data_IF_641404954039
#
_entry.id   IF_641404954039
#
_cell.length_a   1.000
_cell.length_b   1.000
_cell.length_c   1.000
_cell.angle_alpha   90.00
_cell.angle_beta   90.00
_cell.angle_gamma   90.00
#
_symmetry.space_group_name_H-M   'P 1'
#
loop_
_entity.id
_entity.type
_entity.pdbx_description
1 polymer ?
#
# COMPACT_ATOMS: atom_id res chain seq x y z
N UNK A 1 -17.45 4.20 -7.23
CA UNK A 1 -16.72 3.51 -6.49
C UNK A 1 -17.41 2.49 -5.16
N UNK A 2 -18.07 3.03 -4.26
CA UNK A 2 -18.79 2.16 -3.54
C UNK A 2 -19.25 0.88 -4.38
N UNK A 3 -20.15 0.63 -5.56
CA UNK A 3 -20.69 -0.43 -6.63
C UNK A 3 -19.26 -1.22 -6.17
N UNK A 4 -18.14 -0.51 -6.68
CA UNK A 4 -16.69 -1.18 -7.26
C UNK A 4 -15.77 -2.40 -6.02
N UNK A 5 -15.91 -1.45 -4.64
CA UNK A 5 -15.50 -2.11 -3.80
C UNK A 5 -16.61 -2.79 -2.62
N UNK A 6 -17.87 -2.73 -2.94
CA UNK A 6 -18.69 -3.14 -1.52
C UNK A 6 -19.82 -3.98 -2.34
N UNK A 7 -19.96 -4.06 -3.95
CA UNK A 7 -20.32 -4.55 -4.96
C UNK A 7 -19.75 -5.45 -5.69
N UNK A 8 -18.10 -5.65 -6.22
CA UNK A 8 -17.92 -6.03 -6.82
C UNK A 8 -16.45 -6.72 -6.08
N UNK A 9 -15.85 -5.99 -5.75
CA UNK A 9 -14.78 -6.90 -4.42
C UNK A 9 -15.38 -8.00 -3.63
N UNK A 10 -16.14 -6.90 -2.55
CA UNK A 10 -16.91 -7.84 -1.52
C UNK A 10 -17.51 -8.99 -2.22
N UNK A 11 -18.40 -8.87 -3.53
CA UNK A 11 -18.71 -10.43 -3.56
C UNK A 11 -17.68 -11.22 -4.01
N UNK A 12 -16.65 -10.65 -4.86
CA UNK A 12 -15.84 -11.92 -5.36
C UNK A 12 -14.99 -12.21 -4.03
N UNK A 13 -14.79 -11.75 -3.12
CA UNK A 13 -13.69 -12.51 -1.79
C UNK A 13 -14.82 -13.31 -1.13
N UNK A 14 -16.02 -12.81 -0.89
CA UNK A 14 -17.59 -13.41 0.08
C UNK A 14 -17.92 -14.87 -0.75
N UNK A 15 -18.84 -14.62 -1.57
CA UNK A 15 -19.08 -15.62 -2.68
C UNK A 15 -18.52 -16.66 -3.82
N UNK A 16 -17.33 -15.74 -4.84
CA UNK A 16 -16.40 -16.50 -5.56
C UNK A 16 -15.48 -17.51 -4.55
N UNK A 17 -14.92 -16.69 -3.84
CA UNK A 17 -13.82 -17.17 -2.98
C UNK A 17 -14.20 -17.93 -1.65
N UNK A 18 -15.64 -17.80 -1.39
CA UNK A 18 -15.79 -18.95 -0.51
C UNK A 18 -15.69 -17.87 1.08
N UNK A 19 -15.11 -17.08 1.04
CA UNK A 19 -14.73 -16.22 2.58
C UNK A 19 -16.19 -16.12 3.13
N UNK A 20 -17.44 -16.85 3.51
CA UNK A 20 -18.59 -16.17 3.80
C UNK A 20 -18.42 -16.04 5.36
N UNK A 21 -18.88 -14.78 5.88
CA UNK A 21 -19.45 -14.45 7.31
C UNK A 21 -20.42 -15.61 7.75
N UNK A 22 -20.60 -16.29 8.49
CA UNK A 22 -21.83 -16.57 9.22
C UNK A 22 -21.92 -16.14 10.68
N UNK A 23 -22.80 -14.78 10.32
CA UNK A 23 -23.07 -13.71 11.07
C UNK A 23 -24.36 -15.17 11.78
N UNK A 24 -24.50 -15.03 13.14
CA UNK A 24 -25.53 -15.76 13.61
C UNK A 24 -26.11 -14.52 14.11
N UNK A 25 -26.92 -14.27 13.81
CA UNK A 25 -27.91 -13.09 14.70
C UNK A 25 -28.04 -13.86 15.65
N UNK A 26 -27.71 -12.70 16.84
CA UNK A 26 -28.24 -13.33 18.12
C UNK A 26 -29.30 -12.22 17.93
N UNK A 27 -31.12 -12.64 18.04
CA UNK A 27 -32.16 -12.43 18.79
C UNK A 27 -32.48 -11.04 18.94
N UNK A 28 -33.15 -10.64 18.27
CA UNK A 28 -34.31 -9.31 19.29
C UNK A 28 -35.48 -9.55 18.04
N UNK A 29 -36.16 -9.89 18.59
CA UNK A 29 -37.93 -10.14 18.17
C UNK A 29 -38.23 -8.57 17.82
N UNK A 30 -38.83 -8.47 16.89
CA UNK A 30 -40.06 -8.18 16.23
C UNK A 30 -39.78 -7.08 15.16
N UNK A 31 -41.52 -8.12 14.28
CA UNK A 31 -42.08 -7.62 13.22
C UNK A 31 -41.35 -7.37 11.83
N UNK A 32 -41.58 -8.15 10.50
CA UNK A 32 -42.32 -7.99 9.27
C UNK A 32 -42.08 -6.84 8.85
N UNK A 33 -40.71 -6.84 7.55
CA UNK A 33 -40.86 -6.34 6.32
C UNK A 33 -40.24 -7.65 5.58
N UNK A 34 -40.88 -7.58 4.62
CA UNK A 34 -40.43 -8.54 3.23
C UNK A 34 -38.71 -7.73 2.90
N UNK A 35 -37.74 -8.58 2.88
CA UNK A 35 -36.50 -8.58 2.01
C UNK A 35 -35.76 -9.99 0.99
N UNK A 36 -36.09 -10.10 0.12
CA UNK A 36 -35.27 -11.49 -0.44
C UNK A 36 -34.26 -11.99 0.23
N UNK A 37 -34.23 -13.10 0.53
CA UNK A 37 -33.58 -14.23 0.88
C UNK A 37 -32.35 -14.12 -0.15
N UNK A 38 -31.08 -13.67 0.16
CA UNK A 38 -29.95 -14.54 -0.75
C UNK A 38 -28.86 -15.48 0.72
N UNK A 39 -29.19 -15.56 1.51
CA UNK A 39 -27.89 -16.05 2.60
C UNK A 39 -28.08 -17.32 2.97
N UNK A 40 -28.45 -18.10 1.90
CA UNK A 40 -28.18 -19.73 2.23
C UNK A 40 -27.44 -20.45 1.05
N UNK A 41 -25.99 -20.00 0.60
CA UNK A 41 -25.27 -21.00 -0.18
C UNK A 41 -24.02 -21.99 0.67
N UNK A 42 -24.14 -23.11 0.42
CA UNK A 42 -23.30 -23.81 1.52
C UNK A 42 -22.10 -23.90 1.22
N UNK A 43 -21.03 -24.34 1.97
CA UNK A 43 -19.60 -24.27 1.31
C UNK A 43 -19.15 -25.29 0.42
N UNK A 44 -20.52 -25.75 0.29
CA UNK A 44 -20.02 -26.78 -1.16
C UNK A 44 -19.46 -26.10 -2.68
N UNK A 45 -19.70 -24.99 -2.90
CA UNK A 45 -19.68 -24.35 -3.78
C UNK A 45 -18.00 -23.20 -3.87
N UNK A 46 -17.42 -23.53 -3.09
CA UNK A 46 -16.42 -22.66 -2.88
C UNK A 46 -15.36 -22.99 -3.60
N UNK A 47 -14.78 -22.27 -4.32
CA UNK A 47 -13.45 -22.41 -5.20
C UNK A 47 -12.24 -22.34 -4.85
N UNK A 48 -12.17 -21.71 -3.27
CA UNK A 48 -10.65 -22.00 -2.60
C UNK A 48 -11.16 -22.99 -1.89
N UNK A 49 -10.13 -23.76 -1.36
CA UNK A 49 -10.40 -24.91 -0.18
C UNK A 49 -10.47 -24.30 1.09
N UNK A 50 -10.62 -25.10 1.91
CA UNK A 50 -10.56 -24.17 3.69
C UNK A 50 -8.88 -23.92 3.74
N UNK A 51 -8.16 -25.06 3.42
CA UNK A 51 -6.50 -24.87 3.50
C UNK A 51 -5.92 -23.64 2.70
N UNK A 52 -6.86 -23.40 1.25
CA UNK A 52 -6.12 -22.19 0.65
C UNK A 52 -6.83 -20.58 1.59
N UNK A 53 -7.86 -21.22 1.96
CA UNK A 53 -8.34 -19.88 2.58
C UNK A 53 -7.81 -19.43 3.92
N UNK A 54 -7.05 -20.59 4.20
CA UNK A 54 -6.30 -20.25 5.76
C UNK A 54 -5.36 -19.88 5.68
N UNK A 55 -4.42 -20.44 4.74
CA UNK A 55 -3.19 -20.08 4.04
C UNK A 55 -3.05 -18.49 3.57
N UNK A 56 -4.41 -18.11 2.70
CA UNK A 56 -4.58 -16.90 2.54
C UNK A 56 -4.55 -15.67 3.40
N UNK A 57 -5.32 -16.42 4.54
CA UNK A 57 -5.54 -15.19 5.38
C UNK A 57 -3.97 -15.12 6.45
N UNK A 58 -3.10 -15.82 6.52
CA UNK A 58 -2.17 -16.06 7.19
C UNK A 58 -1.29 -15.33 6.25
N UNK A 59 -0.62 -15.32 4.87
CA UNK A 59 -0.24 -14.56 4.06
C UNK A 59 -0.62 -12.88 4.06
N UNK A 60 -1.54 -12.95 4.42
CA UNK A 60 -2.03 -11.39 3.61
C UNK A 60 -1.62 -10.49 5.70
N UNK A 61 -1.39 -11.17 6.80
CA UNK A 61 -0.80 -10.55 7.48
C UNK A 61 0.61 -10.70 7.73
N UNK A 62 1.46 -10.80 7.05
CA UNK A 62 2.98 -10.90 6.21
C UNK A 62 3.28 -9.82 5.41
N UNK A 63 2.02 -8.84 5.26
CA UNK A 63 2.45 -7.68 4.36
C UNK A 63 2.69 -6.23 5.16
N UNK A 64 3.60 -5.94 5.08
CA UNK A 64 3.80 -4.54 5.96
C UNK A 64 3.36 -3.10 4.84
N UNK A 65 2.40 -2.63 6.24
CA UNK A 65 2.10 -1.72 5.22
C UNK A 65 2.63 -0.11 5.82
N UNK A 66 2.92 0.82 4.97
CA UNK A 66 3.17 2.16 5.92
C UNK A 66 2.08 2.86 6.76
N UNK A 67 2.67 3.80 7.40
CA UNK A 67 1.28 4.72 8.34
C UNK A 67 0.42 5.42 6.91
N UNK A 68 -1.16 5.41 7.65
CA UNK A 68 -1.75 6.25 6.36
C UNK A 68 -2.45 5.30 5.44
N UNK A 69 -2.16 4.09 5.31
CA UNK A 69 -2.77 2.97 4.06
C UNK A 69 -3.48 2.49 5.27
N UNK A 70 -4.89 2.14 4.95
CA UNK A 70 -5.69 1.05 5.57
C UNK A 70 -5.05 -0.46 5.72
N UNK A 71 -5.06 -0.67 7.22
CA UNK A 71 -4.15 -2.32 7.51
C UNK A 71 -5.54 -3.18 7.01
N UNK A 72 -5.29 -4.42 6.42
CA UNK A 72 -6.19 -5.62 5.94
C UNK A 72 -6.68 -5.98 7.49
N UNK A 73 -7.55 -6.34 8.43
CA UNK A 73 -7.70 -6.17 9.04
C UNK A 73 -7.46 -8.47 9.69
N UNK A 74 -7.21 -8.36 10.88
CA UNK A 74 -6.69 -9.92 11.19
C UNK A 74 -7.58 -10.90 10.67
N UNK A 75 -8.31 -10.75 11.57
CA UNK A 75 -9.35 -11.47 10.97
C UNK A 75 -10.03 -11.69 9.45
N UNK A 76 -9.85 -11.28 8.81
CA UNK A 76 -10.17 -10.71 6.80
C UNK A 76 -10.98 -12.20 6.66
N UNK A 77 -12.22 -12.25 6.27
CA UNK A 77 -13.04 -13.33 5.97
C UNK A 77 -13.47 -14.44 7.26
N UNK A 78 -13.14 -13.48 8.20
CA UNK A 78 -13.59 -14.53 9.48
C UNK A 78 -15.09 -13.76 9.72
N UNK A 79 -15.78 -14.76 11.03
CA UNK A 79 -17.50 -14.16 11.08
C UNK A 79 -16.62 -13.03 12.05
N UNK A 80 -16.44 -12.90 12.97
CA UNK A 80 -16.07 -12.19 14.17
C UNK A 80 -15.30 -11.04 13.53
N UNK A 81 -15.13 -10.66 12.34
CA UNK A 81 -14.63 -9.49 12.25
C UNK A 81 -15.13 -8.41 10.96
N UNK A 82 -16.90 -7.95 11.56
CA UNK A 82 -17.23 -7.40 11.03
C UNK A 82 -17.12 -7.50 9.29
N UNK A 83 -18.06 -6.44 8.76
CA UNK A 83 -18.16 -5.65 7.75
C UNK A 83 -16.66 -4.70 7.66
N UNK A 84 -15.88 -5.37 6.17
CA UNK A 84 -14.48 -4.26 5.82
C UNK A 84 -15.52 -3.06 5.36
N UNK A 85 -14.58 -1.83 5.21
CA UNK A 85 -14.96 -1.30 5.00
C UNK A 85 -14.61 -0.28 3.39
N UNK A 86 -14.44 0.23 2.50
CA UNK A 86 -14.13 1.08 1.40
C UNK A 86 -12.64 0.66 1.17
N UNK A 87 -12.24 1.64 2.07
CA UNK A 87 -10.70 1.62 2.05
C UNK A 87 -9.55 0.05 2.35
N UNK A 88 -10.54 -1.01 3.35
CA UNK A 88 -9.94 -1.82 3.81
C UNK A 88 -10.22 -3.05 2.47
N UNK A 89 -11.19 -2.69 1.69
CA UNK A 89 -11.50 -3.52 0.40
C UNK A 89 -10.46 -3.36 -0.47
N UNK A 90 -10.01 -1.81 -0.91
CA UNK A 90 -9.09 -1.40 -1.38
C UNK A 90 -8.01 -1.80 -1.24
N UNK A 91 -7.34 -1.96 -0.28
CA UNK A 91 -6.05 -1.68 0.57
C UNK A 91 -6.11 -3.60 0.25
N UNK A 92 -7.05 -4.64 0.61
CA UNK A 92 -6.64 -5.82 -0.17
C UNK A 92 -6.48 -6.31 -1.00
N UNK A 93 -7.27 -5.58 -2.13
CA UNK A 93 -7.09 -5.88 -3.34
C UNK A 93 -6.24 -5.41 -4.22
N UNK A 94 -5.40 -3.61 -3.88
CA UNK A 94 -4.96 -3.00 -4.74
C UNK A 94 -3.75 -3.57 -4.35
N UNK A 95 -3.32 -3.73 -2.64
CA UNK A 95 -2.14 -3.87 -2.05
C UNK A 95 -1.51 -4.92 -1.69
N UNK A 96 -2.40 -5.60 -0.85
CA UNK A 96 -2.12 -6.97 0.06
C UNK A 96 -1.78 -8.42 -1.14
N UNK A 97 -3.02 -8.71 -1.63
CA UNK A 97 -2.99 -9.46 -2.59
C UNK A 97 -2.23 -9.90 -3.98
N UNK A 98 -1.66 -8.80 -4.28
CA UNK A 98 -0.94 -8.93 -5.60
C UNK A 98 0.71 -9.67 -4.59
N UNK A 99 0.81 -9.07 -3.60
CA UNK A 99 2.21 -9.53 -2.87
C UNK A 99 1.98 -10.55 -2.32
N UNK A 100 0.98 -11.49 -2.18
CA UNK A 100 0.83 -12.64 -1.40
C UNK A 100 0.36 -13.58 -2.77
N UNK A 101 -0.07 -13.15 -3.80
CA UNK A 101 -0.71 -14.15 -4.77
C UNK A 101 0.13 -15.21 -5.16
N UNK A 102 1.73 -14.49 -5.39
CA UNK A 102 3.10 -15.77 -6.17
C UNK A 102 2.53 -16.62 -4.90
N UNK A 103 2.77 -16.65 -3.87
CA UNK A 103 2.72 -17.78 -2.79
C UNK A 103 1.62 -18.42 -2.51
N UNK A 104 0.06 -17.77 -2.49
CA UNK A 104 -1.35 -18.38 -2.26
C UNK A 104 -1.49 -19.21 -3.37
N UNK A 105 -1.29 -19.12 -4.53
CA UNK A 105 -1.58 -19.42 -6.11
C UNK A 105 -0.41 -19.80 -7.30
N UNK A 106 0.41 -20.03 -6.57
CA UNK A 106 2.13 -20.11 -7.39
C UNK A 106 2.14 -21.56 -6.98
N UNK A 107 2.04 -22.44 -5.86
CA UNK A 107 2.20 -23.92 -5.49
C UNK A 107 2.31 -24.63 -6.90
N UNK A 108 2.77 -25.90 -6.62
CA UNK A 108 3.52 -26.87 -8.09
C UNK A 108 2.24 -26.76 -8.93
N UNK A 109 2.32 -26.15 -10.17
CA UNK A 109 1.56 -26.47 -11.25
C UNK A 109 1.42 -27.79 -11.82
N UNK A 110 0.37 -28.71 -11.84
CA UNK A 110 0.26 -30.17 -12.46
C UNK A 110 -0.32 -30.00 -13.69
N UNK A 111 -0.09 -30.63 -15.03
CA UNK A 111 -0.81 -30.42 -16.17
C UNK A 111 -2.36 -30.15 -16.29
N UNK A 112 -3.08 -31.03 -14.63
CA UNK A 112 -4.32 -31.13 -14.63
C UNK A 112 -5.09 -29.82 -14.17
N UNK A 113 -3.99 -28.54 -13.67
CA UNK A 113 -4.59 -27.52 -12.84
C UNK A 113 -3.72 -26.30 -13.12
N UNK A 114 -2.74 -26.36 -14.05
CA UNK A 114 -1.94 -25.23 -15.09
C UNK A 114 -3.00 -24.39 -15.44
N UNK A 115 -4.34 -24.73 -16.20
CA UNK A 115 -4.64 -23.56 -16.92
C UNK A 115 -6.15 -22.79 -15.85
N UNK A 116 -6.64 -23.28 -14.79
CA UNK A 116 -7.12 -23.14 -13.72
C UNK A 116 -6.68 -21.93 -13.15
N UNK A 117 -5.31 -22.76 -12.96
CA UNK A 117 -4.54 -21.19 -12.04
C UNK A 117 -4.29 -20.43 -12.42
N UNK A 118 -3.65 -20.44 -14.22
CA UNK A 118 -3.29 -18.93 -15.08
C UNK A 118 -4.88 -18.23 -15.01
N UNK A 119 -6.03 -18.76 -15.36
CA UNK A 119 -7.28 -18.43 -15.41
C UNK A 119 -7.75 -17.39 -13.75
N UNK A 120 -7.13 -17.80 -13.06
CA UNK A 120 -7.29 -17.75 -11.98
C UNK A 120 -6.91 -16.49 -11.32
N UNK A 121 -5.65 -16.74 -11.52
CA UNK A 121 -4.43 -15.26 -11.98
C UNK A 121 -4.66 -13.84 -12.33
N UNK A 122 -5.40 -14.45 -13.97
CA UNK A 122 -5.58 -13.15 -14.76
C UNK A 122 -7.00 -12.53 -14.33
N UNK A 123 -7.66 -13.61 -13.19
CA UNK A 123 -8.89 -12.63 -12.99
C UNK A 123 -8.51 -12.17 -12.08
N UNK A 124 -7.71 -12.64 -11.06
CA UNK A 124 -7.74 -11.19 -9.95
C UNK A 124 -6.62 -10.19 -10.15
N UNK A 125 -5.83 -10.23 -11.12
CA UNK A 125 -4.87 -9.16 -12.11
C UNK A 125 -5.73 -8.58 -12.81
N UNK A 126 -6.63 -8.89 -13.45
CA UNK A 126 -7.79 -7.93 -13.94
C UNK A 126 -8.66 -6.93 -12.76
N UNK A 127 -8.96 -7.88 -11.71
CA UNK A 127 -9.71 -6.85 -10.16
C UNK A 127 -8.66 -6.26 -10.02
N UNK A 128 -7.09 -6.54 -9.60
CA UNK A 128 -6.49 -5.59 -9.24
C UNK A 128 -6.08 -4.43 -10.29
N UNK A 129 -6.05 -4.34 -11.77
CA UNK A 129 -6.18 -3.40 -12.79
C UNK A 129 -7.30 -2.43 -12.63
N UNK A 130 -8.15 -3.36 -12.38
CA UNK A 130 -9.71 -2.66 -12.51
C UNK A 130 -9.82 -1.91 -11.04
N UNK A 131 -9.06 -2.30 -9.97
CA UNK A 131 -9.31 -1.35 -9.00
C UNK A 131 -8.21 -0.54 -8.90
N UNK A 132 -7.00 -0.24 -9.52
CA UNK A 132 -5.72 1.04 -10.09
C UNK A 132 -6.81 2.13 -10.46
N UNK A 133 -7.57 1.52 -11.52
CA UNK A 133 -8.19 2.91 -12.48
C UNK A 133 -9.69 3.02 -11.58
N UNK A 134 -10.27 2.81 -11.02
CA UNK A 134 -11.05 3.33 -10.33
C UNK A 134 -10.28 4.03 -9.25
N UNK A 135 -9.30 4.22 -8.39
CA UNK A 135 -8.41 4.63 -7.89
C UNK A 135 -8.02 5.96 -8.89
N UNK A 136 -7.45 5.92 -9.87
CA UNK A 136 -7.00 7.04 -11.12
C UNK A 136 -7.71 8.55 -10.60
N UNK A 137 -6.89 9.44 -10.43
CA UNK A 137 -7.23 10.67 -10.51
C UNK A 137 -7.03 11.53 -11.84
N UNK A 138 -6.62 10.83 -12.71
CA UNK A 138 -6.80 11.41 -14.05
C UNK A 138 -7.02 10.33 -15.18
N UNK A 139 -7.53 10.60 -15.72
CA UNK A 139 -8.39 9.66 -16.87
C UNK A 139 -8.28 10.00 -18.16
N UNK A 140 -7.60 9.15 -19.01
CA UNK A 140 -7.57 9.36 -20.43
C UNK A 140 -8.47 7.66 -21.22
N UNK A 141 -8.39 8.13 -22.43
CA UNK A 141 -9.40 7.00 -23.64
C UNK A 141 -8.36 6.25 -23.45
N UNK A 142 -7.15 5.85 -23.43
CA UNK A 142 -6.72 4.75 -23.06
C UNK A 142 -6.73 4.25 -21.84
N UNK A 143 -6.69 4.79 -20.60
CA UNK A 143 -7.18 3.94 -19.35
C UNK A 143 -8.74 3.43 -19.21
N UNK A 144 -9.00 4.34 -19.91
CA UNK A 144 -11.22 3.85 -19.72
C UNK A 144 -11.12 2.49 -21.15
N UNK A 145 -10.37 2.51 -22.09
CA UNK A 145 -10.11 1.24 -22.89
C UNK A 145 -9.64 0.21 -21.83
N UNK A 146 -8.43 0.44 -21.42
CA UNK A 146 -7.78 -0.88 -20.56
C UNK A 146 -8.70 -1.41 -19.16
N UNK A 147 -9.30 -0.33 -18.59
CA UNK A 147 -10.68 -0.55 -17.94
C UNK A 147 -11.77 -2.10 -18.52
N UNK A 148 -12.17 -0.85 -19.49
CA UNK A 148 -12.92 -2.04 -20.15
C UNK A 148 -12.41 -3.80 -20.52
N UNK A 149 -11.12 -3.28 -21.04
CA UNK A 149 -10.92 -4.62 -21.42
C UNK A 149 -10.48 -5.66 -20.62
N UNK A 150 -10.04 -5.40 -18.94
CA UNK A 150 -9.96 -6.15 -18.56
C UNK A 150 -10.73 -6.49 -17.23
N UNK A 151 -11.80 -5.79 -17.11
CA UNK A 151 -12.82 -5.83 -16.32
C UNK A 151 -14.11 -6.88 -17.49
N UNK A 152 -13.91 -7.26 -19.06
CA UNK A 152 -13.99 -7.63 -19.92
C UNK A 152 -13.56 -9.48 -19.20
N UNK A 153 -12.32 -9.36 -19.27
CA UNK A 153 -11.18 -10.63 -19.09
C UNK A 153 -11.61 -11.04 -17.69
N UNK A 154 -12.12 -10.27 -16.88
CA UNK A 154 -12.65 -10.96 -15.20
C UNK A 154 -13.66 -11.10 -15.43
N UNK A 155 -14.89 -10.97 -16.56
CA UNK A 155 -15.95 -11.57 -16.83
C UNK A 155 -16.02 -12.97 -17.28
N UNK A 156 -15.12 -12.99 -18.25
CA UNK A 156 -14.95 -14.07 -19.48
C UNK A 156 -14.21 -15.05 -18.52
N UNK A 157 -13.21 -14.85 -17.97
CA UNK A 157 -12.44 -15.84 -16.79
C UNK A 157 -13.05 -16.38 -15.56
N UNK A 158 -14.19 -15.28 -14.96
CA UNK A 158 -14.96 -15.54 -14.03
C UNK A 158 -16.10 -16.66 -14.19
N UNK A 159 -16.55 -17.01 -15.32
CA UNK A 159 -17.44 -17.26 -15.82
C UNK A 159 -17.48 -19.31 -16.09
N UNK A 160 -15.82 -19.26 -16.53
CA UNK A 160 -14.99 -20.66 -16.20
C UNK A 160 -14.48 -21.01 -14.74
N UNK A 161 -14.11 -19.92 -13.98
CA UNK A 161 -13.82 -20.26 -12.29
C UNK A 161 -14.96 -20.64 -11.39
N UNK A 162 -16.39 -19.85 -12.39
CA UNK A 162 -17.35 -19.93 -11.18
C UNK A 162 -18.72 -20.09 -11.70
N UNK A 163 -18.55 -21.59 -11.88
CA UNK A 163 -19.62 -21.80 -12.64
C UNK A 163 -20.96 -21.93 -11.84
N UNK A 164 -22.13 -21.97 -11.93
CA UNK A 164 -23.66 -21.72 -11.07
C UNK A 164 -23.34 -20.35 -10.20
N UNK A 165 -22.38 -19.38 -10.40
CA UNK A 165 -22.79 -18.42 -8.95
C UNK A 165 -23.23 -17.21 -9.78
N UNK A 166 -24.28 -16.86 -8.90
CA UNK A 166 -25.14 -15.40 -9.38
C UNK A 166 -24.63 -14.19 -10.35
N UNK A 167 -24.71 -13.28 -10.68
CA UNK A 167 -24.25 -12.00 -11.63
C UNK A 167 -25.45 -10.99 -10.43
N UNK A 168 -24.56 -10.61 -9.38
CA UNK A 168 -25.40 -9.35 -9.04
C UNK A 168 -25.48 -8.26 -10.17
N UNK A 169 -26.46 -7.40 -9.87
CA UNK A 169 -26.73 -6.08 -10.26
C UNK A 169 -25.29 -4.97 -10.35
N UNK A 170 -24.33 -5.18 -9.36
CA UNK A 170 -23.39 -4.87 -9.10
C UNK A 170 -22.36 -4.76 -10.22
N UNK A 171 -22.33 -6.08 -10.89
CA UNK A 171 -21.39 -6.44 -11.68
C UNK A 171 -21.60 -5.71 -12.72
N UNK A 172 -22.82 -5.86 -13.65
CA UNK A 172 -23.89 -5.25 -14.40
C UNK A 172 -23.13 -3.50 -14.47
N UNK A 173 -23.41 -2.93 -13.33
CA UNK A 173 -23.14 -1.03 -13.11
C UNK A 173 -21.60 -1.58 -13.21
N UNK A 174 -20.95 -2.06 -13.14
CA UNK A 174 -19.59 -2.15 -13.40
C UNK A 174 -19.07 -2.13 -14.92
N UNK A 175 -19.66 -2.34 -15.78
CA UNK A 175 -19.45 -2.68 -17.08
C UNK A 175 -19.38 -1.05 -17.39
N UNK A 176 -20.03 -0.24 -17.18
CA UNK A 176 -20.07 0.77 -17.56
C UNK A 176 -19.16 2.23 -16.87
N UNK A 177 -18.26 1.63 -16.48
CA UNK A 177 -17.37 2.14 -15.48
C UNK A 177 -16.82 3.55 -16.22
N UNK A 178 -16.16 2.84 -17.49
CA UNK A 178 -15.08 2.88 -18.71
C UNK A 178 -16.08 4.06 -19.26
N UNK A 179 -16.92 3.82 -19.86
CA UNK A 179 -18.14 4.68 -20.11
C UNK A 179 -18.23 6.28 -18.96
N UNK A 180 -18.76 5.92 -18.50
CA UNK A 180 -18.75 7.06 -17.15
C UNK A 180 -17.83 7.79 -16.82
N UNK A 181 -16.57 7.28 -16.54
CA UNK A 181 -15.17 7.55 -16.52
C UNK A 181 -14.79 8.56 -17.49
N UNK A 182 -15.10 8.19 -18.19
CA UNK A 182 -15.20 9.48 -19.97
C UNK A 182 -15.76 10.52 -20.24
N UNK A 183 -16.94 10.63 -19.54
CA UNK A 183 -18.20 11.83 -19.31
C UNK A 183 -17.54 12.65 -17.98
N UNK A 184 -17.31 11.81 -16.92
CA UNK A 184 -17.46 12.47 -15.30
C UNK A 184 -15.96 12.26 -15.10
N UNK A 185 -14.95 12.52 -15.84
CA UNK A 185 -13.71 11.87 -15.49
C UNK A 185 -13.38 11.23 -14.40
N UNK A 186 -12.56 11.14 -13.18
CA UNK A 186 -11.83 9.91 -12.31
C UNK A 186 -13.15 10.01 -11.13
N UNK A 187 -13.22 8.60 -10.90
CA UNK A 187 -14.32 8.55 -10.15
C UNK A 187 -14.09 9.09 -8.30
N UNK A 188 -12.68 8.78 -8.20
CA UNK A 188 -12.12 9.30 -6.96
C UNK A 188 -12.92 11.11 -6.59
N UNK A 189 -13.06 11.35 -7.88
CA UNK A 189 -13.88 12.74 -7.37
C UNK A 189 -14.83 12.86 -7.40
N UNK A 190 -15.69 11.92 -7.66
CA UNK A 190 -17.30 11.48 -7.33
C UNK A 190 -17.76 10.83 -6.00
N UNK A 191 -16.91 10.63 -5.55
CA UNK A 191 -16.66 9.94 -4.19
C UNK A 191 -17.63 10.29 -3.05
N UNK A 192 -18.29 9.41 -2.50
CA UNK A 192 -19.12 9.84 -0.91
C UNK A 192 -17.95 9.59 0.20
N UNK A 193 -16.82 9.53 -0.31
CA UNK A 193 -16.03 9.29 0.88
C UNK A 193 -15.60 10.72 1.59
N UNK A 194 -15.31 12.15 1.08
CA UNK A 194 -15.75 13.09 1.74
C UNK A 194 -16.97 13.60 2.65
N UNK A 195 -18.20 13.62 2.07
CA UNK A 195 -19.02 12.89 2.78
C UNK A 195 -19.37 12.41 3.86
N UNK A 196 -18.60 11.10 3.51
CA UNK A 196 -18.48 10.02 4.74
C UNK A 196 -17.75 10.53 5.95
N UNK A 197 -16.32 11.16 5.76
CA UNK A 197 -15.86 11.97 6.49
C UNK A 197 -16.42 13.02 7.48
N UNK A 198 -17.22 13.27 6.74
CA UNK A 198 -18.06 15.15 7.44
C UNK A 198 -18.65 14.44 7.86
N UNK A 199 -19.36 13.04 7.78
CA UNK A 199 -20.54 12.40 8.85
C UNK A 199 -20.29 11.84 10.05
N UNK A 200 -18.51 11.32 9.88
CA UNK A 200 -18.00 10.91 11.24
C UNK A 200 -17.68 12.35 11.94
N UNK A 201 -17.38 12.85 11.07
CA UNK A 201 -16.78 14.06 12.16
C UNK A 201 -17.71 14.50 12.82
N UNK A 202 -18.70 14.77 12.22
CA UNK A 202 -20.21 15.41 12.85
C UNK A 202 -20.99 14.55 14.25
N UNK A 203 -21.00 13.22 14.02
CA UNK A 203 -21.51 12.34 14.96
C UNK A 203 -20.23 12.33 16.07
N UNK A 204 -18.65 12.35 15.36
CA UNK A 204 -17.85 12.32 16.76
C UNK A 204 -18.06 13.96 17.89
N UNK A 205 -18.39 14.99 17.16
CA UNK A 205 -19.18 16.27 17.93
C UNK A 205 -20.44 16.01 19.20
N UNK A 206 -19.36 16.34 20.32
CA UNK A 206 -20.20 16.22 21.37
C UNK A 206 -21.79 17.18 21.34
N UNK A 207 -22.56 17.03 21.08
CA UNK A 207 -23.95 17.94 20.93
C UNK A 207 -24.44 18.14 22.49
N UNK A 208 -23.70 18.78 23.13
CA UNK A 208 -24.42 19.72 24.49
C UNK A 208 -24.57 20.96 23.87
N UNK A 209 -25.67 21.14 24.11
CA UNK A 209 -26.20 22.67 23.33
C UNK A 209 -25.75 23.60 24.06
N UNK A 210 -24.63 24.08 23.98
CA UNK A 210 -23.81 25.09 24.37
C UNK A 210 -23.32 25.87 22.71
N UNK A 211 -24.18 26.67 22.12
CA UNK A 211 -23.41 27.30 21.13
C UNK A 211 -22.46 28.37 21.32
N UNK A 212 -22.25 28.72 22.70
CA UNK A 212 -21.59 29.88 22.87
C UNK A 212 -19.62 29.79 23.53
N UNK A 213 -19.19 28.23 23.53
CA UNK A 213 -18.25 28.05 23.85
C UNK A 213 -17.00 27.51 22.67
N UNK A 214 -17.74 27.36 21.60
CA UNK A 214 -17.29 26.74 20.70
C UNK A 214 -15.63 27.66 19.76
N UNK A 215 -15.48 28.51 20.62
CA UNK A 215 -14.19 29.31 19.74
C UNK A 215 -13.04 28.96 20.53
N UNK A 216 -12.59 27.92 21.70
CA UNK A 216 -11.73 28.06 22.53
C UNK A 216 -11.37 26.64 22.31
N UNK A 217 -12.26 25.82 22.55
CA UNK A 217 -11.88 24.40 22.58
C UNK A 217 -11.76 23.35 21.08
N UNK A 218 -11.99 24.11 20.05
CA UNK A 218 -11.66 23.82 18.76
C UNK A 218 -9.79 23.43 18.48
N UNK A 219 -9.07 24.59 18.79
CA UNK A 219 -7.88 24.64 18.90
C UNK A 219 -7.13 23.66 19.25
N UNK A 220 -7.36 23.29 20.39
CA UNK A 220 -6.45 22.02 21.55
C UNK A 220 -6.60 21.16 21.13
N UNK A 221 -7.93 20.62 20.57
CA UNK A 221 -8.15 19.10 20.22
C UNK A 221 -7.33 18.32 18.78
N UNK A 222 -7.96 19.82 17.70
CA UNK A 222 -7.40 19.47 16.36
C UNK A 222 -5.16 19.05 16.82
N UNK A 223 -4.63 20.16 17.72
CA UNK A 223 -3.23 19.75 18.01
C UNK A 223 -2.59 18.19 18.68
N UNK A 224 -3.79 17.70 19.42
CA UNK A 224 -3.97 15.86 19.53
C UNK A 224 -4.04 15.43 18.47
N UNK A 225 -4.58 15.82 17.28
CA UNK A 225 -4.85 14.73 16.23
C UNK A 225 -3.35 15.33 15.64
N UNK A 226 -2.84 15.53 15.36
CA UNK A 226 -1.78 16.07 14.92
C UNK A 226 -0.65 15.61 15.68
N UNK A 227 -0.23 14.56 16.38
CA UNK A 227 0.81 14.64 17.05
C UNK A 227 2.19 13.60 16.74
N UNK A 228 3.05 14.49 15.88
CA UNK A 228 3.87 14.29 15.58
C UNK A 228 4.46 13.95 17.06
N UNK A 229 5.13 12.74 16.50
CA UNK A 229 6.56 12.04 17.87
C UNK A 229 7.22 13.43 18.06
N UNK A 230 7.56 13.76 18.66
CA UNK A 230 8.82 14.92 19.43
C UNK A 230 10.17 14.35 17.97
N UNK A 231 10.58 15.17 17.55
CA UNK A 231 11.65 14.93 16.69
C UNK A 231 13.23 14.78 17.71
N UNK A 232 13.25 13.70 18.11
CA UNK A 232 14.71 13.10 19.23
C UNK A 232 15.87 13.14 18.33
N UNK A 233 16.70 14.15 19.02
CA UNK A 233 18.28 14.17 18.61
C UNK A 233 18.50 13.37 19.15
N UNK A 234 20.09 12.34 18.77
CA UNK A 234 20.38 11.78 19.79
C UNK A 234 21.69 11.87 19.16
N UNK A 235 23.01 12.08 19.85
CA UNK A 235 24.44 12.04 19.45
C UNK A 235 24.53 11.00 19.69
N UNK A 236 25.08 9.89 18.42
CA UNK A 236 25.88 8.71 18.07
C UNK A 236 26.48 8.77 17.58
N UNK A 237 27.32 7.42 17.74
CA UNK A 237 28.71 7.09 17.05
C UNK A 237 27.72 6.74 15.54
N UNK A 238 28.48 6.35 14.04
CA UNK A 238 27.68 5.73 13.30
C UNK A 238 28.78 4.53 12.99
N UNK A 239 28.28 3.47 12.01
CA UNK A 239 28.42 2.23 12.10
C UNK A 239 29.67 2.54 10.95
N UNK A 240 30.76 1.89 10.05
CA UNK A 240 31.65 2.42 9.43
C UNK A 240 31.00 2.41 8.46
N UNK A 241 30.84 1.30 8.10
CA UNK A 241 29.95 1.00 6.45
C UNK A 241 29.32 2.09 6.56
N UNK A 242 28.42 2.75 7.32
CA UNK A 242 27.63 4.20 6.79
C UNK A 242 28.51 5.24 6.62
N UNK A 243 29.33 5.77 7.45
CA UNK A 243 30.53 6.82 7.46
C UNK A 243 31.36 6.29 6.23
N UNK A 244 31.80 5.30 6.04
CA UNK A 244 32.51 5.59 4.57
C UNK A 244 31.44 5.96 3.24
N UNK A 245 30.06 5.29 3.39
CA UNK A 245 29.18 5.65 2.08
C UNK A 245 28.90 7.20 2.65
N UNK A 246 28.88 7.55 3.77
CA UNK A 246 28.50 9.26 4.12
C UNK A 246 29.95 9.91 3.62
N UNK A 247 30.91 9.57 3.46
CA UNK A 247 32.29 10.12 3.70
C UNK A 247 32.13 10.83 2.04
N UNK A 248 32.28 9.39 1.23
CA UNK A 248 32.19 8.98 -0.30
C UNK A 248 31.29 9.95 -1.01
N UNK A 249 30.17 9.83 -0.23
CA UNK A 249 29.11 11.09 -0.68
C UNK A 249 29.44 11.94 -1.03
N UNK A 250 29.98 13.13 0.29
CA UNK A 250 29.86 14.52 1.04
C UNK A 250 31.53 14.97 0.02
N UNK A 251 32.30 14.28 -0.40
CA UNK A 251 33.51 14.17 -1.27
C UNK A 251 33.01 14.63 -2.25
N UNK A 252 32.10 14.05 -2.93
CA UNK A 252 31.41 14.93 -4.01
C UNK A 252 31.02 16.01 -4.09
N UNK A 253 30.22 16.12 -3.18
CA UNK A 253 30.18 17.86 -2.72
C UNK A 253 30.92 18.83 -2.17
N UNK A 254 31.85 18.48 -1.53
CA UNK A 254 32.65 18.92 -1.12
C UNK A 254 34.33 18.50 -1.04
N UNK A 255 34.81 18.85 -1.90
CA UNK A 255 36.68 18.64 -2.39
C UNK A 255 37.56 18.60 -1.21
N UNK A 256 36.84 19.61 -0.39
CA UNK A 256 38.11 19.72 0.85
C UNK A 256 37.96 18.96 2.25
N UNK A 257 36.70 18.19 2.26
CA UNK A 257 36.61 16.87 3.25
C UNK A 257 37.72 16.05 3.13
N UNK A 258 37.94 15.66 4.52
CA UNK A 258 38.66 14.86 5.04
C UNK A 258 38.39 13.88 5.95
N UNK A 259 38.97 12.42 5.61
CA UNK A 259 38.27 11.51 6.71
C UNK A 259 39.48 11.62 7.93
N UNK A 260 38.51 11.75 9.41
CA UNK A 260 39.09 11.73 10.43
C UNK A 260 40.16 11.29 10.62
N UNK A 261 40.31 9.94 10.50
CA UNK A 261 41.47 8.82 10.36
C UNK A 261 42.79 8.93 9.42
N UNK A 262 42.52 9.83 8.97
CA UNK A 262 43.52 10.34 7.66
C UNK A 262 44.88 11.34 8.44
N UNK A 263 45.18 11.14 9.23
CA UNK A 263 46.42 11.88 9.86
C UNK A 263 47.91 12.37 9.14
N UNK A 264 48.46 13.12 9.68
CA UNK A 264 48.21 14.60 9.70
C UNK A 264 47.07 15.91 8.98
N UNK A 265 46.22 16.23 9.64
CA UNK A 265 45.25 16.61 8.86
C UNK A 265 45.87 18.29 8.08
N UNK A 266 45.86 18.73 6.95
CA UNK A 266 46.47 20.68 7.02
C UNK A 266 44.96 21.69 7.74
N UNK A 267 46.13 22.67 8.39
CA UNK A 267 45.19 24.09 9.20
C UNK A 267 44.10 24.20 7.95
N UNK A 268 42.86 24.65 8.30
CA UNK A 268 41.31 24.34 7.59
C UNK A 268 40.86 23.51 6.87
N UNK A 269 41.71 22.24 6.91
CA UNK A 269 40.66 21.20 6.53
C UNK A 269 39.47 20.84 7.30
N UNK A 270 38.06 20.72 6.84
CA UNK A 270 36.82 20.44 6.79
C UNK A 270 37.19 18.77 7.34
N UNK A 271 36.83 18.00 8.58
CA UNK A 271 37.23 16.98 8.51
C UNK A 271 35.73 16.55 9.00
N UNK A 272 35.18 14.87 8.75
CA UNK A 272 34.27 14.56 8.88
C UNK A 272 34.46 13.17 10.03
N UNK A 273 33.93 13.78 10.94
CA UNK A 273 34.04 13.17 12.37
C UNK A 273 32.52 11.86 12.09
N UNK A 274 33.39 10.94 12.92
CA UNK A 274 32.41 9.72 13.10
C UNK A 274 30.85 10.13 14.31
N UNK A 275 31.23 11.52 14.70
CA UNK A 275 29.96 12.02 15.50
C UNK A 275 28.81 12.76 14.28
N UNK A 276 27.48 12.30 14.64
CA UNK A 276 26.31 13.04 13.90
C UNK A 276 25.02 12.82 14.63
N UNK A 277 24.05 13.55 14.10
CA UNK A 277 22.86 14.12 14.52
C UNK A 277 22.03 12.89 14.00
N UNK A 278 21.74 11.92 14.94
CA UNK A 278 20.55 10.69 14.27
C UNK A 278 18.94 11.20 14.76
N UNK A 279 18.36 11.32 13.26
CA UNK A 279 17.26 12.11 13.78
C UNK A 279 16.04 10.68 13.52
N UNK A 280 15.11 10.70 14.18
CA UNK A 280 13.73 9.33 14.28
C UNK A 280 12.76 9.42 13.03
N UNK A 281 12.82 10.65 12.86
CA UNK A 281 11.83 11.01 11.66
C UNK A 281 11.33 12.13 10.48
N UNK A 282 12.08 12.29 9.25
CA UNK A 282 12.19 13.18 8.35
C UNK A 282 11.04 12.79 7.25
N UNK A 283 10.77 14.49 6.82
CA UNK A 283 10.09 15.45 6.13
C UNK A 283 10.65 14.88 4.76
N UNK A 284 9.30 13.84 3.76
CA UNK A 284 9.72 13.57 2.51
C UNK A 284 8.83 14.95 1.82
N UNK A 285 8.30 14.66 0.06
CA UNK A 285 7.69 15.22 -0.67
C UNK A 285 6.28 15.19 0.06
N UNK A 286 5.50 16.02 -0.63
CA UNK A 286 3.77 15.55 -0.35
C UNK A 286 3.83 15.66 0.86
N UNK A 287 4.15 16.18 1.95
CA UNK A 287 3.71 16.22 3.65
C UNK A 287 4.14 14.91 4.58
N UNK A 288 4.45 13.79 3.04
CA UNK A 288 4.50 12.73 3.63
C UNK A 288 5.97 12.73 5.12
N UNK A 289 5.97 11.28 6.15
CA UNK A 289 6.83 11.31 6.58
C UNK A 289 7.62 10.18 6.64
N UNK A 290 8.92 10.13 6.63
CA UNK A 290 9.55 8.31 7.11
C UNK A 290 10.08 8.47 8.98
N UNK A 291 10.34 7.55 8.97
CA UNK A 291 11.32 7.21 10.16
C UNK A 291 11.85 6.01 10.50
N UNK A 292 12.71 5.95 11.48
CA UNK A 292 13.39 4.72 11.91
C UNK A 292 13.11 3.93 12.47
N UNK A 293 12.19 3.52 12.75
CA UNK A 293 10.67 2.61 13.85
C UNK A 293 10.61 1.73 12.92
N UNK A 294 11.10 0.37 14.00
CA UNK A 294 10.48 -0.96 13.37
C UNK A 294 9.17 -0.96 13.73
N UNK A 295 8.46 -1.80 12.21
CA UNK A 295 9.26 -2.40 10.96
C UNK A 295 9.82 -1.22 10.20
N UNK A 296 11.18 -1.45 9.56
CA UNK A 296 11.47 -0.75 8.50
C UNK A 296 10.30 -0.24 7.73
N UNK A 297 10.89 1.03 7.67
CA UNK A 297 10.14 1.65 6.42
C UNK A 297 10.26 1.46 4.77
N UNK A 298 9.72 0.63 3.92
CA UNK A 298 10.02 0.80 2.65
C UNK A 298 9.39 2.06 1.83
N UNK A 299 10.61 2.39 1.39
CA UNK A 299 10.51 3.72 0.26
C UNK A 299 11.10 3.05 -1.18
N UNK A 300 10.73 4.24 -2.33
CA UNK A 300 10.71 4.32 -3.60
C UNK A 300 11.37 5.61 -3.98
N UNK A 301 12.68 5.54 -4.41
CA UNK A 301 12.87 7.07 -5.55
C UNK A 301 13.12 6.30 -6.57
N UNK A 302 12.82 7.21 -8.22
CA UNK A 302 13.64 7.54 -9.40
C UNK A 302 15.21 7.30 -9.09
N UNK A 303 15.94 6.45 -9.90
CA UNK A 303 17.26 6.47 -9.87
C UNK A 303 17.46 6.64 -11.68
N UNK A 304 17.56 7.70 -12.10
CA UNK A 304 17.96 7.78 -14.09
C UNK A 304 16.32 7.25 -14.71
N UNK A 305 15.16 7.29 -14.04
CA UNK A 305 14.20 7.36 -14.93
C UNK A 305 13.21 5.76 -14.60
N UNK A 306 14.06 5.28 -13.32
CA UNK A 306 13.86 3.37 -13.03
C UNK A 306 13.62 3.68 -11.24
N UNK A 307 12.00 2.96 -11.31
CA UNK A 307 12.21 2.73 -9.71
C UNK A 307 12.82 2.01 -8.96
N UNK A 308 13.52 2.70 -7.82
CA UNK A 308 14.64 1.71 -7.00
C UNK A 308 14.04 1.78 -5.74
N UNK A 309 13.93 1.21 -4.74
CA UNK A 309 13.76 0.60 -3.75
C UNK A 309 14.59 -0.16 -2.27
N UNK A 310 14.39 0.20 -1.17
CA UNK A 310 15.00 0.05 -0.30
C UNK A 310 14.07 0.09 1.29
N UNK A 311 14.88 0.09 2.48
CA UNK A 311 14.18 0.25 3.53
C UNK A 311 14.95 1.58 4.09
N UNK A 312 14.58 2.30 4.99
CA UNK A 312 15.11 3.54 5.61
C UNK A 312 16.08 2.54 6.85
N UNK A 313 17.05 2.81 7.31
CA UNK A 313 17.46 2.27 7.95
C UNK A 313 17.96 3.64 9.11
N UNK A 314 18.39 4.27 9.13
CA UNK A 314 18.68 5.71 9.74
C UNK A 314 18.51 6.76 8.64
N UNK A 315 18.58 8.30 9.44
CA UNK A 315 17.68 9.46 9.28
C UNK A 315 19.26 10.34 10.31
N UNK A 316 20.15 10.51 9.25
CA UNK A 316 21.40 11.54 9.43
C UNK A 316 20.82 13.04 9.11
N UNK A 317 21.56 14.22 10.08
CA UNK A 317 21.99 15.54 10.33
C UNK A 317 23.25 15.76 10.15
N UNK A 318 23.75 17.00 9.68
CA UNK A 318 25.40 17.16 9.54
C UNK A 318 25.05 18.50 9.37
N UNK A 319 25.26 19.31 11.34
CA UNK A 319 25.12 20.27 10.68
C UNK A 319 26.31 21.53 10.15
N UNK A 320 27.29 20.76 9.97
CA UNK A 320 28.59 21.85 9.76
C UNK A 320 29.10 21.95 8.49
N UNK A 321 28.39 21.19 7.63
CA UNK A 321 28.59 20.91 6.13
C UNK A 321 27.55 20.73 4.97
N UNK A 322 26.76 19.95 5.78
CA UNK A 322 25.17 20.29 4.58
C UNK A 322 24.45 21.11 4.96
N UNK A 323 23.63 22.00 4.35
CA UNK A 323 22.84 23.46 4.61
C UNK A 323 21.55 22.84 5.71
N UNK A 324 21.74 21.84 6.48
CA UNK A 324 20.60 21.36 7.07
C UNK A 324 19.62 20.18 6.64
N UNK A 325 20.46 19.80 5.31
CA UNK A 325 19.70 18.52 4.72
C UNK A 325 19.60 17.37 5.42
N UNK A 326 18.69 17.03 5.16
CA UNK A 326 18.35 15.58 5.84
C UNK A 326 18.97 14.64 4.74
N UNK A 327 19.85 13.70 5.22
CA UNK A 327 20.34 12.72 4.39
C UNK A 327 19.71 11.46 5.12
N UNK A 328 19.02 10.36 4.07
CA UNK A 328 18.52 9.39 4.64
C UNK A 328 19.02 8.27 4.43
N UNK A 329 19.65 7.65 5.30
CA UNK A 329 20.66 6.22 4.93
C UNK A 329 19.66 4.60 4.63
N UNK A 330 19.85 4.47 3.40
CA UNK A 330 18.57 3.62 3.03
C UNK A 330 19.79 2.04 2.90
N UNK A 331 19.01 1.06 3.32
CA UNK A 331 19.69 -0.56 2.77
C UNK A 331 18.66 -0.53 1.20
N UNK A 332 19.98 -0.50 0.16
CA UNK A 332 19.30 -0.81 -1.01
C UNK A 332 18.88 -2.14 -1.74
N UNK A 333 17.39 -2.14 -2.14
CA UNK A 333 17.57 -3.50 -3.04
C UNK A 333 18.04 -3.22 -4.19
N UNK A 334 18.68 -4.45 -4.92
CA UNK A 334 18.72 -4.90 -6.21
C UNK A 334 17.82 -5.25 -6.59
N UNK A 335 17.21 -4.65 -7.51
CA UNK A 335 15.67 -5.69 -8.44
C UNK A 335 16.31 -6.64 -9.28
N UNK A 336 15.71 -7.92 -9.54
CA UNK A 336 16.10 -9.21 -10.10
C UNK A 336 14.33 -9.07 -10.92
N UNK A 337 14.60 -10.12 -12.01
CA UNK A 337 13.95 -10.94 -12.88
C UNK A 337 13.44 -12.13 -12.03
N UNK A 338 12.26 -11.69 -11.91
CA UNK A 338 12.18 -13.07 -10.94
C UNK A 338 12.14 -14.47 -11.63
N UNK A 339 11.89 -14.58 -12.54
CA UNK A 339 11.87 -16.02 -13.47
C UNK A 339 14.01 -17.08 -13.05
N UNK A 340 14.83 -16.15 -13.05
CA UNK A 340 15.94 -16.23 -13.21
C UNK A 340 16.61 -16.37 -11.15
N UNK A 341 15.86 -15.98 -10.62
CA UNK A 341 16.30 -15.98 -8.85
C UNK A 341 14.92 -17.24 -8.18
N UNK A 342 14.31 -17.81 -9.13
CA UNK A 342 12.91 -18.31 -8.11
C UNK A 342 12.67 -19.74 -9.21
N UNK A 343 12.09 -20.43 -8.57
CA UNK A 343 11.79 -21.95 -9.48
C UNK A 343 10.05 -21.30 -9.76
N UNK A 344 9.53 -20.93 -10.35
CA UNK A 344 8.32 -20.47 -10.89
C UNK A 344 8.13 -20.16 -12.19
N UNK A 345 6.78 -20.10 -12.56
CA UNK A 345 6.14 -20.32 -14.23
C UNK A 345 6.61 -18.68 -14.95
N UNK A 346 6.75 -18.79 -15.81
CA UNK A 346 7.10 -17.49 -16.83
C UNK A 346 5.87 -16.60 -16.89
N UNK A 347 4.84 -17.09 -17.00
CA UNK A 347 3.41 -16.18 -16.52
C UNK A 347 3.65 -15.55 -15.49
N UNK A 348 4.29 -15.76 -14.64
CA UNK A 348 4.29 -14.80 -12.95
C UNK A 348 5.12 -13.34 -13.18
N UNK A 349 5.89 -13.79 -14.02
CA UNK A 349 6.71 -12.49 -14.65
C UNK A 349 5.92 -11.25 -15.07
N UNK A 350 4.72 -11.75 -16.47
CA UNK A 350 3.75 -10.52 -16.44
C UNK A 350 2.65 -10.22 -15.58
N UNK A 351 2.16 -11.37 -14.98
CA UNK A 351 1.03 -10.97 -14.02
C UNK A 351 1.75 -9.88 -12.82
N UNK A 352 2.82 -10.06 -12.51
CA UNK A 352 3.41 -9.96 -11.16
C UNK A 352 3.61 -8.11 -11.81
N UNK A 353 3.99 -7.65 -12.88
CA UNK A 353 4.58 -6.17 -13.41
C UNK A 353 2.99 -6.09 -13.87
N UNK A 354 2.25 -6.31 -14.05
CA UNK A 354 0.64 -5.89 -14.22
C UNK A 354 -0.11 -5.65 -12.97
N UNK A 355 0.41 -6.37 -12.09
CA UNK A 355 -0.27 -6.15 -10.23
C UNK A 355 0.75 -4.88 -10.09
N UNK A 356 1.55 -4.42 -10.73
CA UNK A 356 3.15 -3.14 -10.12
C UNK A 356 3.36 -4.19 -9.36
N UNK A 357 4.28 -5.05 -9.50
CA UNK A 357 4.96 -5.81 -8.18
C UNK A 357 6.59 -5.81 -8.65
N UNK A 358 7.16 -5.16 -8.29
CA UNK A 358 8.75 -5.30 -8.32
C UNK A 358 9.39 -6.45 -7.45
N UNK A 359 10.31 -7.38 -7.69
CA UNK A 359 10.88 -8.02 -6.93
C UNK A 359 12.59 -8.01 -6.85
N UNK A 360 12.80 -7.58 -5.56
CA UNK A 360 14.33 -8.10 -5.35
C UNK A 360 14.82 -8.40 -4.35
N UNK A 361 16.73 -8.45 -4.12
CA UNK A 361 17.21 -9.02 -2.66
C UNK A 361 17.58 -7.48 -2.27
N UNK A 362 17.66 -7.93 -0.52
CA UNK A 362 18.43 -7.05 0.14
C UNK A 362 20.02 -6.89 0.20
N UNK A 363 20.20 -5.70 -0.32
CA UNK A 363 21.80 -6.08 -1.14
C UNK A 363 22.35 -5.27 0.90
N UNK A 364 22.88 -6.76 1.58
CA UNK A 364 22.52 -6.54 2.70
C UNK A 364 24.73 -6.07 3.45
N UNK A 365 24.28 -4.71 4.10
CA UNK A 365 25.68 -3.72 4.35
C UNK A 365 25.46 -2.87 2.58
N UNK A 366 24.95 -3.07 2.07
CA UNK A 366 25.11 -1.69 0.61
C UNK A 366 24.11 -0.82 1.18
N UNK A 367 24.73 0.39 1.67
CA UNK A 367 24.24 1.62 2.22
C UNK A 367 24.33 2.38 0.95
N UNK A 368 22.90 3.28 0.48
CA UNK A 368 22.96 4.63 -0.13
C UNK A 368 22.59 5.46 0.71
N UNK A 369 23.16 6.77 0.36
CA UNK A 369 22.44 7.84 1.01
C UNK A 369 21.37 8.51 0.07
N UNK A 370 20.41 8.70 0.44
CA UNK A 370 19.34 9.62 -0.15
C UNK A 370 18.99 11.02 0.48
N UNK A 371 18.59 11.98 -0.08
CA UNK A 371 18.26 13.38 0.23
C UNK A 371 17.06 13.21 0.30
N UNK A 372 15.96 13.26 1.64
CA UNK A 372 14.85 13.10 1.95
C UNK A 372 14.22 13.72 0.67
N UNK A 373 13.93 14.78 -0.01
CA UNK A 373 13.52 15.42 -1.11
C UNK A 373 13.58 14.81 -2.51
N UNK A 374 14.32 13.58 -2.97
CA UNK A 374 14.01 12.91 -3.61
C UNK A 374 13.36 11.55 -3.38
N UNK A 375 13.16 11.13 -2.51
CA UNK A 375 12.34 10.02 -1.74
C UNK A 375 10.82 10.83 -2.64
N UNK A 376 10.50 9.26 -3.54
CA UNK A 376 8.85 9.31 -3.93
C UNK A 376 7.81 8.72 -3.30
N UNK A 377 8.05 8.05 -2.18
CA UNK A 377 7.07 7.62 -1.32
C UNK A 377 7.43 6.65 -0.65
N UNK A 378 6.31 5.78 0.08
CA UNK A 378 6.52 4.64 0.87
C UNK A 378 6.57 3.47 -0.17
N UNK A 379 6.48 2.58 0.26
CA UNK A 379 6.31 0.81 -0.02
C UNK A 379 5.53 -0.06 0.84
N UNK A 380 4.14 -0.20 0.11
CA UNK A 380 3.87 -1.76 1.08
C UNK A 380 4.52 -2.88 0.32
N UNK A 381 5.62 -3.95 0.91
CA UNK A 381 6.19 -4.85 0.80
C UNK A 381 6.07 -6.35 1.80
N UNK A 382 6.57 -7.11 1.29
CA UNK A 382 6.29 -8.48 1.67
C UNK A 382 8.09 -9.08 1.68
N UNK A 383 8.67 -9.48 2.67
CA UNK A 383 9.70 -10.67 2.61
C UNK A 383 9.29 -11.87 2.32
N UNK A 384 10.26 -12.41 1.49
CA UNK A 384 10.32 -13.84 1.29
C UNK A 384 11.54 -14.49 2.15
N UNK A 385 11.06 -15.75 2.46
CA UNK A 385 12.25 -16.45 3.19
C UNK A 385 12.84 -17.67 1.63
N UNK A 386 14.24 -17.77 1.90
CA UNK A 386 14.72 -18.50 1.36
C UNK A 386 14.10 -20.19 0.92
N UNK A 387 14.19 -20.54 0.05
CA UNK A 387 13.19 -21.61 -0.26
C UNK A 387 11.69 -21.51 -0.23
N UNK A 388 11.25 -20.74 -0.11
CA UNK A 388 9.92 -20.73 -0.42
C UNK A 388 9.07 -20.68 -1.49
N UNK A 389 10.04 -20.23 -2.84
CA UNK A 389 9.52 -20.76 -4.34
C UNK A 389 10.62 -20.86 -5.17
N UNK A 390 11.96 -21.81 -4.21
CA UNK A 390 12.72 -22.54 -4.82
C UNK A 390 14.06 -21.27 -4.90
N UNK A 391 13.42 -20.09 -4.37
CA UNK A 391 14.42 -18.82 -4.41
C UNK A 391 15.86 -19.31 -3.70
N UNK A 392 17.32 -19.16 -4.45
CA UNK A 392 17.85 -19.27 -3.66
C UNK A 392 18.37 -18.09 -2.45
N UNK A 393 17.84 -16.84 -2.40
CA UNK A 393 18.39 -15.79 -1.27
C UNK A 393 16.99 -15.60 -0.82
N UNK A 394 16.50 -14.73 0.42
CA UNK A 394 15.68 -13.98 0.14
C UNK A 394 15.46 -12.67 -0.58
N UNK A 395 13.95 -12.98 -0.54
CA UNK A 395 13.13 -11.69 -1.31
C UNK A 395 12.72 -10.90 -0.67
N UNK A 396 12.34 -9.96 -1.44
CA UNK A 396 11.63 -8.61 -0.93
C UNK A 396 10.48 -8.04 -2.19
N UNK A 397 9.33 -8.40 -2.24
CA UNK A 397 8.10 -7.96 -2.91
C UNK A 397 7.70 -6.73 -2.50
N UNK A 398 8.04 -5.87 -3.87
CA UNK A 398 7.58 -4.61 -3.65
C UNK A 398 6.64 -3.43 -4.47
N UNK A 399 5.72 -2.96 -3.20
CA UNK A 399 4.63 -2.02 -4.07
C UNK A 399 4.78 -0.55 -4.10
N UNK A 400 4.94 0.05 -5.14
CA UNK A 400 5.18 1.19 -4.79
C UNK A 400 3.75 1.95 -4.49
N UNK A 401 3.76 2.95 -3.45
CA UNK A 401 2.52 3.83 -3.08
C UNK A 401 2.92 4.70 -3.32
N UNK A 402 1.86 5.22 -4.30
CA UNK A 402 1.28 7.05 -5.19
C UNK A 402 0.97 7.85 -3.70
N UNK A 403 1.30 8.30 -2.89
CA UNK A 403 1.17 9.69 -2.05
C UNK A 403 0.38 10.47 -3.19
N UNK A 404 -0.94 10.65 -2.90
CA UNK A 404 -1.79 11.57 -4.02
C UNK A 404 -1.52 12.99 -3.17
N UNK A 405 -1.01 13.93 -3.87
CA UNK A 405 -0.51 15.00 -3.65
C UNK A 405 -2.03 16.30 -3.34
N UNK A 406 -3.26 15.78 -3.40
CA UNK A 406 -4.25 15.96 -2.88
C UNK A 406 -5.35 15.12 -2.45
N UNK A 407 -5.28 14.68 -1.13
CA UNK A 407 -5.78 14.27 -0.20
C UNK A 407 -6.45 15.71 0.59
N UNK A 408 -7.70 15.64 0.63
CA UNK A 408 -8.28 16.99 1.66
C UNK A 408 -7.34 17.95 1.28
N UNK A 409 -8.19 19.38 0.64
CA UNK A 409 -8.11 20.40 1.29
C UNK A 409 -9.18 20.63 2.77
N UNK A 410 -8.43 21.25 3.75
CA UNK A 410 -9.29 21.05 4.84
C UNK A 410 -10.95 21.36 4.75
N UNK A 411 -11.05 20.51 5.40
CA UNK A 411 -12.81 20.72 5.14
C UNK A 411 -13.49 22.14 5.89
N UNK A 412 -12.31 22.66 6.70
CA UNK A 412 -12.57 24.20 6.65
C UNK A 412 -12.09 25.23 5.59
N UNK A 413 -11.22 24.83 4.67
CA UNK A 413 -10.40 25.08 3.59
C UNK A 413 -12.10 25.46 2.50
N UNK A 414 -13.14 24.16 2.45
CA UNK A 414 -14.16 24.08 1.58
C UNK A 414 -15.13 24.69 2.43
N UNK A 415 -15.17 24.77 3.48
CA UNK A 415 -16.63 25.52 4.08
C UNK A 415 -16.17 27.28 3.86
N UNK A 416 -14.86 27.44 3.84
CA UNK A 416 -14.76 29.43 3.91
C UNK A 416 -14.79 29.92 2.20
N UNK A 417 -15.00 28.30 1.18
CA UNK A 417 -15.26 28.72 -0.13
C UNK A 417 -17.18 28.79 -0.49
N UNK A 418 -17.40 28.04 0.74
CA UNK A 418 -19.33 28.45 0.71
C UNK A 418 -19.39 29.54 1.39
N UNK A 419 -18.55 30.42 1.96
CA UNK A 419 -19.03 31.52 3.11
C UNK A 419 -18.98 33.05 2.10
N UNK A 420 -18.26 32.83 0.86
CA UNK A 420 -18.00 33.87 -0.46
C UNK A 420 -18.85 33.78 -1.28
#
# INVERSE_FOLDING_TARGET
MHNWYEGVLQHHFRIRWGFNIKVKDQDSENTNKDKSDSDNIPDENSTLTITKKENLQKLLLTVIVPPGIAAVPKGVGTASNGKLKASEWHSLFAKHLPLVALEAFGNVWSAGNRDRKISLLNNLCSLVECTHFVECKSITEETCAKFEINYALYCRTSETLFEGISIQPNHHYALHIGQLSRLLGPLISLSKFGGERLNGLLQSMPTNNLIDSMTSSKKKRFSKLSMVAPIQEVNTHLDLAIYEVLLAHLKKAHSNLRDYRDMPHPLEAKILTWNVQKINTAKIKDKTRVSTKKPHIGIWWDCDGQQSFGFVIDIIRIPDLDEGTMQVVIERTDLVNLAYVANVKPEWVQILDQMKVAVGYVASACYNLIDASSIGGHCVYREISVGTMGNKHALVLWMAVEYSTNLDRDPMELLSMVVE
#
